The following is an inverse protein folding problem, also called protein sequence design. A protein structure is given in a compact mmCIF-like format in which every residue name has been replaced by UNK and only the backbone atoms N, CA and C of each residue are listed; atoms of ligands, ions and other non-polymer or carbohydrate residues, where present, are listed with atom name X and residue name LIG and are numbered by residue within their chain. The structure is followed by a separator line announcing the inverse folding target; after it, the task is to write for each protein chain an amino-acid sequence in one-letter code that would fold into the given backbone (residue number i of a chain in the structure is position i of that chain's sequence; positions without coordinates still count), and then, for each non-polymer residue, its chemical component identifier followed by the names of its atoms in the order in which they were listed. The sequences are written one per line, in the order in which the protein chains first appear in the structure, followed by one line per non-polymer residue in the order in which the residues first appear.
data_IF_257133910844
#
_entry.id   IF_257133910844
#
_cell.length_a   1.000
_cell.length_b   1.000
_cell.length_c   1.000
_cell.angle_alpha   90.00
_cell.angle_beta   90.00
_cell.angle_gamma   90.00
#
_symmetry.space_group_name_H-M   'P 1'
#
loop_
_entity.id
_entity.type
_entity.pdbx_description
1 polymer ?
#
# COMPACT_ATOMS: atom_id res chain seq x y z
N UNK A 1 0.85 2.50 16.42
CA UNK A 1 0.77 1.67 15.56
C UNK A 1 0.48 2.25 14.21
N UNK A 2 0.86 2.89 13.26
CA UNK A 2 1.03 3.35 11.68
C UNK A 2 0.72 2.70 10.53
N UNK A 3 0.61 3.42 9.66
CA UNK A 3 -0.05 3.11 8.49
C UNK A 3 0.88 3.42 7.47
N UNK A 4 1.53 2.50 6.55
CA UNK A 4 2.51 3.06 5.54
C UNK A 4 2.03 2.47 4.08
N UNK A 5 1.76 3.78 3.19
CA UNK A 5 1.28 3.41 1.31
C UNK A 5 2.51 2.91 1.00
N UNK A 6 2.88 2.25 -0.09
CA UNK A 6 3.84 2.35 -1.16
C UNK A 6 3.21 2.58 -2.18
N UNK A 7 3.26 3.12 -2.97
CA UNK A 7 2.62 3.38 -4.54
C UNK A 7 3.35 4.59 -5.27
N UNK A 8 2.52 4.63 -6.23
CA UNK A 8 2.51 5.56 -7.32
C UNK A 8 1.84 7.13 -6.30
N UNK A 9 2.67 8.11 -7.05
CA UNK A 9 2.15 9.18 -6.78
C UNK A 9 0.54 9.69 -6.37
N UNK A 10 -0.21 9.48 -7.32
CA UNK A 10 -1.09 9.22 -7.26
C UNK A 10 -1.80 8.63 -6.32
N UNK A 11 -1.77 7.64 -6.37
CA UNK A 11 -1.97 6.47 -4.67
C UNK A 11 -1.81 7.41 -3.25
N UNK A 12 -0.93 7.52 -3.19
CA UNK A 12 0.11 8.23 -2.17
C UNK A 12 -0.92 9.51 -2.00
N UNK A 13 -1.16 10.67 -2.97
CA UNK A 13 -1.32 11.63 -2.88
C UNK A 13 -2.66 11.72 -1.96
N UNK A 14 -3.58 10.25 -2.39
CA UNK A 14 -5.42 10.10 -1.93
C UNK A 14 -5.07 9.61 -0.54
N UNK A 15 -4.02 8.95 -0.31
CA UNK A 15 -3.81 8.28 0.80
C UNK A 15 -3.34 9.44 1.97
N UNK A 16 -3.03 10.18 1.11
CA UNK A 16 -2.25 11.42 2.05
C UNK A 16 -3.40 12.41 2.59
N UNK A 17 -4.58 12.59 1.97
CA UNK A 17 -5.58 13.40 2.40
C UNK A 17 -5.98 12.70 3.36
N UNK A 18 -6.06 11.24 3.52
CA UNK A 18 -6.88 10.57 4.67
C UNK A 18 -5.99 10.65 5.70
N UNK A 19 -4.71 10.95 5.76
CA UNK A 19 -4.00 11.02 7.15
C UNK A 19 -3.02 10.27 7.36
N UNK A 20 -3.26 9.50 5.64
CA UNK A 20 -2.46 8.53 6.04
C UNK A 20 -0.60 8.48 5.09
N UNK A 21 0.48 8.46 6.18
CA UNK A 21 1.40 8.29 5.50
C UNK A 21 1.88 7.69 3.82
N UNK A 22 2.78 7.77 3.62
CA UNK A 22 2.95 7.26 1.57
C UNK A 22 4.47 7.65 1.70
N UNK A 23 5.10 6.84 0.62
CA UNK A 23 6.20 6.99 -0.07
C UNK A 23 6.40 6.24 -1.54
N UNK A 24 6.34 7.54 -2.50
CA UNK A 24 6.37 7.25 -3.79
C UNK A 24 7.43 6.48 -4.16
N UNK A 25 6.97 5.84 -5.07
CA UNK A 25 7.88 4.50 -5.57
C UNK A 25 7.57 4.51 -7.42
N UNK A 26 9.11 4.71 -7.68
CA UNK A 26 9.09 4.36 -9.49
C UNK A 26 9.98 3.71 -10.22
N UNK A 27 10.40 2.61 -9.59
CA UNK A 27 11.61 1.45 -9.39
C UNK A 27 11.46 0.58 -8.36
N UNK A 28 11.87 -0.50 -9.47
CA UNK A 28 11.91 -1.64 -8.32
C UNK A 28 12.49 -1.63 -6.99
N UNK A 29 14.12 -0.70 -7.16
CA UNK A 29 15.07 -0.30 -6.13
C UNK A 29 14.31 0.34 -4.92
N UNK A 30 13.62 1.59 -5.37
CA UNK A 30 12.74 2.30 -4.91
C UNK A 30 11.90 1.25 -3.88
N UNK A 31 11.12 0.32 -4.31
CA UNK A 31 10.40 -0.15 -3.80
C UNK A 31 10.79 -1.27 -2.61
N UNK A 32 11.98 -1.92 -3.08
CA UNK A 32 13.10 -2.60 -2.11
C UNK A 32 13.46 -2.00 -0.91
N UNK A 33 13.58 -0.95 -1.43
CA UNK A 33 14.31 0.19 -0.10
C UNK A 33 13.49 0.75 0.92
N UNK A 34 12.34 1.25 0.58
CA UNK A 34 10.98 1.39 1.16
C UNK A 34 10.06 0.04 2.05
N UNK A 35 10.01 -0.89 1.15
CA UNK A 35 9.67 -2.28 2.33
C UNK A 35 10.96 -2.20 3.11
N UNK A 36 12.05 -2.52 2.75
CA UNK A 36 13.10 -2.66 4.20
C UNK A 36 13.30 -1.52 5.06
N UNK A 37 12.93 -0.49 4.67
CA UNK A 37 12.76 0.63 5.86
C UNK A 37 11.35 0.31 6.58
N UNK A 38 10.12 0.13 5.97
CA UNK A 38 8.86 0.24 6.79
C UNK A 38 9.36 -1.17 7.45
N UNK A 39 9.58 -2.33 7.14
CA UNK A 39 9.77 -3.68 8.00
C UNK A 39 10.57 -3.79 9.09
N UNK A 40 12.34 -2.59 9.00
CA UNK A 40 12.50 -2.59 10.20
C UNK A 40 12.00 -1.32 10.79
N UNK A 41 11.15 -0.72 10.80
CA UNK A 41 10.22 -0.13 11.94
C UNK A 41 9.30 -0.44 12.62
N UNK A 42 9.35 0.13 13.71
CA UNK A 42 8.81 -0.86 14.82
C UNK A 42 7.58 0.42 15.29
N UNK A 43 7.05 1.36 14.80
CA UNK A 43 5.90 1.97 14.99
C UNK A 43 5.24 1.63 13.56
N UNK A 44 5.57 0.84 12.31
CA UNK A 44 4.25 0.71 11.06
C UNK A 44 3.97 -0.60 11.61
N UNK A 45 2.58 -0.70 11.65
CA UNK A 45 2.22 -1.71 11.53
C UNK A 45 1.45 -2.47 10.27
N UNK A 46 0.97 -1.94 9.56
CA UNK A 46 0.31 -2.00 8.55
C UNK A 46 0.84 -1.25 7.24
N UNK A 47 1.80 -2.36 5.90
CA UNK A 47 2.14 -1.39 4.84
C UNK A 47 1.48 -2.02 3.92
N UNK A 48 0.40 -0.89 3.13
CA UNK A 48 -0.29 -0.91 2.03
C UNK A 48 0.30 -0.62 0.63
N UNK A 49 0.17 -1.47 -0.08
CA UNK A 49 1.30 -1.46 -1.50
C UNK A 49 0.17 -1.49 -2.63
N UNK A 50 0.22 -0.69 -3.84
CA UNK A 50 -0.35 -0.75 -4.46
C UNK A 50 -0.34 -1.89 -5.74
N UNK A 51 -1.37 -2.38 -6.16
CA UNK A 51 -1.33 -3.15 -7.59
C UNK A 51 -0.26 -3.14 -8.41
N UNK A 52 -0.22 -1.87 -8.98
CA UNK A 52 0.93 -1.59 -9.87
C UNK A 52 2.50 -1.66 -9.50
N UNK A 53 2.46 -1.51 -8.12
CA UNK A 53 4.35 -1.62 -7.54
C UNK A 53 4.15 -2.76 -7.09
N UNK A 54 3.26 -3.86 -6.40
CA UNK A 54 3.31 -4.79 -6.46
C UNK A 54 3.99 -5.89 -7.51
N UNK A 55 3.10 -5.50 -8.96
CA UNK A 55 3.32 -6.39 -9.99
C UNK A 55 4.54 -6.63 -10.12
N UNK A 56 5.84 -5.40 -9.97
CA UNK A 56 6.92 -5.47 -10.15
C UNK A 56 7.66 -6.06 -9.13
N UNK A 57 7.36 -6.75 -8.13
CA UNK A 57 8.14 -6.85 -7.24
C UNK A 57 7.15 -8.56 -6.81
N UNK A 58 6.48 -9.19 -7.68
CA UNK A 58 5.48 -10.18 -7.10
C UNK A 58 5.59 -11.20 -5.85
N UNK A 59 7.13 -11.74 -6.60
CA UNK A 59 7.70 -12.99 -5.91
C UNK A 59 8.23 -12.36 -4.53
N UNK A 60 8.55 -10.94 -4.29
CA UNK A 60 8.78 -10.56 -2.71
C UNK A 60 6.84 -10.24 -2.32
N UNK A 61 6.23 -9.82 -3.02
CA UNK A 61 5.11 -9.41 -2.64
C UNK A 61 4.51 -10.89 -1.58
N UNK A 62 4.38 -11.93 -2.82
CA UNK A 62 3.96 -13.10 -2.38
C UNK A 62 4.63 -13.99 -0.87
N UNK A 63 5.79 -13.84 -0.54
CA UNK A 63 6.28 -13.90 0.62
C UNK A 63 6.05 -13.41 1.75
N UNK A 64 5.58 -11.76 1.73
CA UNK A 64 5.25 -10.93 2.43
C UNK A 64 3.95 -11.29 2.96
N UNK A 65 3.18 -11.47 1.99
CA UNK A 65 1.58 -11.63 2.24
C UNK A 65 1.64 -12.63 3.07
N UNK A 66 2.41 -13.85 3.09
CA UNK A 66 2.25 -15.20 3.86
C UNK A 66 2.74 -15.19 5.11
N UNK A 67 2.97 -14.02 5.81
CA UNK A 67 3.88 -13.48 7.21
C UNK A 67 2.66 -13.56 7.65
N UNK A 68 2.68 -14.14 8.92
CA UNK A 68 1.87 -13.03 9.85
C UNK A 68 2.11 -12.33 11.27
N UNK A 69 3.48 -12.22 10.94
CA UNK A 69 3.85 -10.60 11.97
C UNK A 69 3.65 -9.70 11.75
N UNK A 70 4.10 -8.38 12.26
CA UNK A 70 3.79 -7.08 11.68
C UNK A 70 5.32 -6.72 11.62
N UNK A 71 5.57 -5.59 10.82
CA UNK A 71 4.03 -5.13 9.78
C UNK A 71 3.19 -6.07 8.57
N UNK A 72 2.29 -6.01 8.72
CA UNK A 72 1.37 -6.94 7.66
C UNK A 72 1.88 -6.51 6.47
N UNK A 73 1.91 -6.87 5.20
CA UNK A 73 1.77 -6.09 4.19
C UNK A 73 0.54 -6.89 3.23
N UNK A 74 -0.14 -5.57 2.70
CA UNK A 74 -1.31 -5.80 1.87
C UNK A 74 -1.38 -5.49 0.79
N UNK A 75 -1.62 -5.91 -0.08
CA UNK A 75 -1.88 -5.30 -1.92
C UNK A 75 -3.16 -4.74 -1.58
N UNK A 76 -3.35 -3.76 -2.82
CA UNK A 76 -4.64 -2.65 -2.52
C UNK A 76 -4.32 -2.26 -3.95
N UNK A 77 -5.60 -1.92 -4.74
CA UNK A 77 -5.91 -1.72 -6.05
C UNK A 77 -5.32 -0.50 -6.26
N UNK A 78 -4.41 -0.15 -7.48
CA UNK A 78 -4.10 1.24 -7.77
C UNK A 78 -5.30 1.49 -8.36
N UNK A 79 -4.98 3.34 -8.62
CA UNK A 79 -6.29 3.77 -8.86
C UNK A 79 -6.03 3.39 -10.55
N UNK A 80 -5.24 3.19 -11.53
CA UNK A 80 -5.68 2.64 -12.80
C UNK A 80 -5.72 1.66 -13.36
N UNK A 81 -5.76 0.62 -12.46
CA UNK A 81 -6.27 -0.91 -12.30
C UNK A 81 -7.93 -1.11 -12.20
N UNK A 82 -8.27 0.05 -11.93
CA UNK A 82 -9.94 0.13 -11.22
C UNK A 82 -10.86 -0.09 -12.89
N UNK A 83 -11.68 -0.97 -13.16
CA UNK A 83 -12.40 -0.71 -14.10
C UNK A 83 -14.05 -0.20 -13.63
N UNK A 84 -14.93 0.26 -14.53
CA UNK A 84 -16.02 0.93 -13.95
C UNK A 84 -16.60 -0.11 -13.26
N UNK A 85 -17.02 -1.31 -12.98
CA UNK A 85 -17.50 -2.30 -12.03
C UNK A 85 -17.03 -2.24 -10.49
N UNK A 86 -15.32 -1.97 -10.21
CA UNK A 86 -14.76 -1.80 -9.70
C UNK A 86 -14.77 -0.76 -8.36
N UNK A 87 -14.30 -0.73 -6.99
CA UNK A 87 -14.81 0.05 -6.78
C UNK A 87 -13.25 1.23 -6.11
N UNK A 88 -13.73 2.44 -6.40
CA UNK A 88 -12.90 3.49 -6.78
C UNK A 88 -11.88 3.77 -5.59
N UNK A 89 -10.79 4.45 -5.76
CA UNK A 89 -9.45 4.51 -4.53
C UNK A 89 -10.01 5.02 -3.39
N UNK A 90 -11.01 5.87 -3.80
CA UNK A 90 -11.66 6.83 -2.77
C UNK A 90 -12.55 5.71 -1.46
N UNK A 91 -13.44 5.03 -2.23
CA UNK A 91 -14.29 3.48 -2.01
C UNK A 91 -13.41 2.74 -0.96
N UNK A 92 -12.29 2.22 -1.54
CA UNK A 92 -10.62 1.51 -0.59
C UNK A 92 -10.42 2.06 0.73
N UNK A 93 -10.34 3.64 0.12
CA UNK A 93 -9.76 4.29 1.45
C UNK A 93 -11.15 4.18 2.43
N UNK A 94 -12.06 4.97 2.32
CA UNK A 94 -13.23 4.80 2.99
C UNK A 94 -13.58 3.39 3.87
N UNK A 95 -13.34 2.38 3.82
CA UNK A 95 -13.28 0.94 3.82
C UNK A 95 -12.14 0.57 4.90
N UNK A 96 -11.30 0.89 4.63
CA UNK A 96 -9.82 1.19 5.44
C UNK A 96 -10.18 1.66 6.56
N UNK A 97 -10.43 2.91 6.71
CA UNK A 97 -10.73 3.72 7.98
C UNK A 97 -12.38 3.15 8.53
N UNK A 98 -13.04 1.93 8.14
CA UNK A 98 -14.16 1.79 8.59
C UNK A 98 -15.59 2.79 8.78
N UNK A 99 -15.37 3.33 7.63
CA UNK A 99 -16.60 4.53 7.24
C UNK A 99 -17.47 3.78 6.83
N UNK A 100 -18.25 3.61 7.00
CA UNK A 100 -19.41 2.95 6.19
C UNK A 100 -20.62 4.48 5.77
N UNK A 101 -20.74 3.43 4.85
CA UNK A 101 -21.54 5.22 4.06
C UNK A 101 -22.94 3.97 3.50
#
# INVERSE_FOLDING_TARGET
MKILVIGNEEAVLGFSLAGVQGMVVNAVEEINQALDDALSSKEIGIVLVTQDVSSLIQSRMDTLQLRSTIPLVVEIPGPEGVSSDQPTLSDVILRAIGVKI
#
